data_IF_937745172159
#
_entry.id   IF_937745172159
#
_cell.length_a   1.000
_cell.length_b   1.000
_cell.length_c   1.000
_cell.angle_alpha   90.00
_cell.angle_beta   90.00
_cell.angle_gamma   90.00
#
_symmetry.space_group_name_H-M   'P 1'
#
loop_
_entity.id
_entity.type
_entity.pdbx_description
1 polymer ?
#
# COMPACT_ATOMS: atom_id res chain seq x y z
N UNK A 1 -5.39 -11.32 -8.09
CA UNK A 1 -6.10 -11.41 -9.07
C UNK A 1 -7.03 -10.51 -9.61
N UNK A 2 -6.61 -9.72 -9.73
CA UNK A 2 -7.28 -8.30 -10.49
C UNK A 2 -6.63 -8.02 -12.08
N UNK A 3 -5.88 -8.70 -12.14
CA UNK A 3 -5.10 -8.76 -14.01
C UNK A 3 -5.44 -10.05 -14.06
N UNK A 4 -5.75 -10.87 -14.03
CA UNK A 4 -6.29 -12.18 -14.18
C UNK A 4 -7.72 -12.42 -15.54
N UNK A 5 -8.31 -10.87 -14.78
CA UNK A 5 -9.72 -11.37 -15.39
C UNK A 5 -9.71 -10.14 -16.23
N UNK A 6 -10.44 -11.10 -17.78
CA UNK A 6 -9.94 -10.26 -19.16
C UNK A 6 -10.59 -9.29 -18.94
N UNK A 7 -9.78 -8.44 -19.61
CA UNK A 7 -10.71 -6.34 -19.73
C UNK A 7 -12.11 -6.79 -20.46
N UNK A 8 -12.98 -6.67 -19.56
CA UNK A 8 -14.60 -6.60 -20.45
C UNK A 8 -14.85 -5.28 -19.52
N UNK A 9 -15.83 -4.53 -20.67
CA UNK A 9 -16.70 -3.57 -20.02
C UNK A 9 -18.33 -4.66 -19.44
N UNK A 10 -18.35 -4.24 -18.13
CA UNK A 10 -19.93 -4.46 -17.51
C UNK A 10 -20.56 -3.93 -18.19
N UNK A 11 -21.19 -5.33 -19.48
CA UNK A 11 -22.17 -4.80 -20.67
C UNK A 11 -23.35 -4.55 -19.92
N UNK A 12 -24.06 -3.99 -20.62
CA UNK A 12 -25.80 -3.18 -20.02
C UNK A 12 -26.28 -4.82 -19.08
N UNK A 13 -27.40 -4.63 -18.76
CA UNK A 13 -27.87 -5.99 -17.91
C UNK A 13 -28.59 -6.76 -18.74
N UNK A 14 -27.75 -7.73 -19.12
CA UNK A 14 -28.36 -9.38 -19.95
C UNK A 14 -28.03 -9.28 -21.51
N UNK A 15 -25.92 -8.27 -21.40
CA UNK A 15 -25.57 -8.35 -22.82
C UNK A 15 -24.08 -9.65 -22.10
N UNK A 16 -23.83 -10.21 -23.28
CA UNK A 16 -22.39 -10.45 -22.99
C UNK A 16 -21.30 -10.01 -23.04
N UNK A 17 -20.51 -9.85 -22.22
CA UNK A 17 -19.27 -8.65 -22.17
C UNK A 17 -18.47 -8.79 -23.54
N UNK A 18 -18.34 -7.70 -23.93
CA UNK A 18 -17.73 -7.16 -25.09
C UNK A 18 -15.76 -7.20 -24.50
N UNK A 19 -15.24 -7.62 -25.56
CA UNK A 19 -13.07 -6.97 -25.48
C UNK A 19 -13.23 -5.54 -25.57
N UNK A 20 -12.96 -5.12 -24.74
CA UNK A 20 -12.31 -4.09 -24.61
C UNK A 20 -11.64 -3.26 -26.18
N UNK A 21 -11.34 -4.15 -26.31
CA UNK A 21 -10.48 -4.17 -27.87
C UNK A 21 -11.48 -3.76 -29.03
N UNK A 22 -12.86 -4.38 -29.23
CA UNK A 22 -13.66 -4.02 -30.14
C UNK A 22 -14.48 -2.77 -29.72
N UNK A 23 -14.09 -2.25 -28.92
CA UNK A 23 -15.16 -0.72 -28.98
C UNK A 23 -14.30 0.32 -29.56
N UNK A 24 -14.62 1.44 -30.10
CA UNK A 24 -14.12 3.07 -30.57
C UNK A 24 -13.67 3.44 -29.59
N UNK A 25 -11.79 3.54 -30.09
CA UNK A 25 -10.77 4.07 -29.72
C UNK A 25 -11.31 5.11 -28.17
N UNK A 26 -12.30 5.86 -28.52
CA UNK A 26 -12.75 6.75 -27.76
C UNK A 26 -13.31 6.58 -26.46
N UNK A 27 -13.81 5.47 -26.62
CA UNK A 27 -15.07 4.44 -25.69
C UNK A 27 -14.19 2.96 -24.61
N UNK A 28 -13.06 3.34 -25.27
CA UNK A 28 -11.89 2.17 -25.07
C UNK A 28 -11.01 3.52 -24.04
N UNK A 29 -10.47 4.42 -24.21
CA UNK A 29 -9.62 5.36 -23.49
C UNK A 29 -10.64 6.05 -22.47
N UNK A 30 -12.07 6.22 -22.85
CA UNK A 30 -12.89 6.72 -21.64
C UNK A 30 -13.10 5.27 -20.41
N UNK A 31 -13.06 4.28 -20.97
CA UNK A 31 -13.42 2.70 -19.43
C UNK A 31 -11.75 2.93 -19.09
N UNK A 32 -10.61 2.58 -20.11
CA UNK A 32 -9.64 2.41 -19.52
C UNK A 32 -9.07 4.09 -18.36
N UNK A 33 -9.15 5.30 -18.35
CA UNK A 33 -9.29 6.02 -17.38
C UNK A 33 -9.84 5.90 -16.28
N UNK A 34 -11.13 5.53 -16.51
CA UNK A 34 -12.17 5.69 -15.04
C UNK A 34 -12.03 4.33 -14.79
N UNK A 35 -11.20 3.13 -15.06
CA UNK A 35 -10.74 2.20 -14.24
C UNK A 35 -9.32 2.41 -13.57
N UNK A 36 -8.34 3.14 -14.23
CA UNK A 36 -7.16 3.26 -14.23
C UNK A 36 -7.01 4.60 -12.96
N UNK A 37 -8.06 5.21 -13.18
CA UNK A 37 -8.57 6.02 -11.82
C UNK A 37 -9.18 5.56 -10.52
N UNK A 38 -9.73 4.69 -10.61
CA UNK A 38 -10.80 4.35 -9.63
C UNK A 38 -9.62 3.48 -8.83
N UNK A 39 -8.49 2.67 -9.47
CA UNK A 39 -7.70 1.77 -8.74
C UNK A 39 -6.69 2.35 -8.18
N UNK A 40 -6.18 4.14 -8.67
CA UNK A 40 -5.38 5.00 -8.48
C UNK A 40 -6.15 5.67 -7.06
N UNK A 41 -6.85 5.50 -7.19
CA UNK A 41 -7.93 6.10 -5.29
C UNK A 41 -7.73 5.09 -4.48
N UNK A 42 -8.18 3.52 -4.84
CA UNK A 42 -7.80 2.39 -3.67
C UNK A 42 -6.24 2.81 -3.26
N UNK A 43 -5.38 2.15 -4.23
CA UNK A 43 -4.08 2.34 -4.30
C UNK A 43 -3.63 3.66 -2.96
N UNK A 44 -4.19 4.77 -3.39
CA UNK A 44 -3.68 6.29 -2.76
C UNK A 44 -3.95 5.73 -1.32
N UNK A 45 -5.66 5.11 -1.38
CA UNK A 45 -5.87 5.19 0.20
C UNK A 45 -5.34 4.30 0.93
N UNK A 46 -4.70 3.43 0.52
CA UNK A 46 -4.15 2.38 1.27
C UNK A 46 -2.52 2.76 1.45
N UNK A 47 -1.92 3.54 0.77
CA UNK A 47 -0.59 4.02 0.73
C UNK A 47 -1.10 5.41 1.98
N UNK A 48 -1.68 5.90 2.11
CA UNK A 48 -2.49 7.33 2.87
C UNK A 48 -2.60 6.31 4.70
N UNK A 49 -3.27 5.00 4.76
CA UNK A 49 -3.29 4.60 5.81
C UNK A 49 -2.08 3.91 6.32
N UNK A 50 -1.17 3.46 5.61
CA UNK A 50 0.30 2.96 5.64
C UNK A 50 1.25 4.22 6.18
N UNK A 51 1.49 4.80 5.74
CA UNK A 51 1.92 6.13 6.23
C UNK A 51 1.65 7.10 7.29
N UNK A 52 0.32 7.35 7.49
CA UNK A 52 -0.54 7.92 8.68
C UNK A 52 0.21 7.13 9.86
N UNK A 53 -0.41 5.85 9.35
CA UNK A 53 0.22 4.43 11.18
C UNK A 53 1.66 4.71 11.16
N UNK A 54 2.56 4.86 10.62
CA UNK A 54 3.89 4.99 10.93
C UNK A 54 4.51 5.82 11.13
N UNK A 55 4.12 7.32 10.64
CA UNK A 55 4.69 8.25 10.80
C UNK A 55 3.37 8.78 12.47
N UNK A 56 2.92 8.19 12.58
CA UNK A 56 1.66 8.69 13.68
C UNK A 56 2.57 7.61 14.79
N UNK A 57 2.92 6.61 14.77
CA UNK A 57 3.50 5.58 15.97
C UNK A 57 4.71 5.88 15.84
N UNK A 58 5.75 6.09 14.89
CA UNK A 58 6.97 6.59 15.52
C UNK A 58 7.23 8.43 15.69
N UNK A 59 6.49 9.32 15.59
CA UNK A 59 6.49 10.51 16.52
C UNK A 59 5.71 10.55 17.81
N UNK A 60 5.02 9.33 17.83
CA UNK A 60 4.36 9.13 19.23
C UNK A 60 5.41 8.58 20.16
N UNK A 61 6.33 7.41 19.35
CA UNK A 61 7.20 6.83 19.95
C UNK A 61 8.65 7.79 20.40
N UNK A 62 8.93 8.65 19.84
CA UNK A 62 10.14 9.39 19.44
C UNK A 62 9.48 10.68 21.02
N UNK A 63 8.46 11.01 20.25
CA UNK A 63 8.10 12.16 21.67
C UNK A 63 7.65 11.42 23.28
N UNK A 64 7.29 10.19 23.37
CA UNK A 64 7.80 9.27 24.72
C UNK A 64 9.65 8.99 25.13
N UNK A 65 10.01 8.35 24.21
CA UNK A 65 11.45 8.50 24.56
C UNK A 65 12.37 9.69 24.34
N UNK A 66 12.28 10.82 23.75
CA UNK A 66 13.02 11.80 23.64
C UNK A 66 14.24 11.44 22.52
N UNK A 67 14.57 10.37 21.78
CA UNK A 67 15.23 10.25 21.45
C UNK A 67 15.04 9.86 19.81
N UNK A 68 15.46 10.10 18.38
CA UNK A 68 15.48 9.48 17.25
C UNK A 68 16.83 8.55 17.41
N UNK A 69 16.55 7.45 17.20
CA UNK A 69 17.30 6.16 17.16
C UNK A 69 16.75 5.04 15.97
N UNK A 70 17.85 4.21 14.96
CA UNK A 70 16.98 3.28 14.28
C UNK A 70 15.54 2.30 15.16
N UNK A 71 15.59 2.07 16.02
CA UNK A 71 14.91 1.43 16.92
C UNK A 71 13.37 1.93 16.82
N UNK A 72 13.16 3.13 17.00
CA UNK A 72 12.09 4.23 16.46
C UNK A 72 11.29 3.38 15.39
N UNK A 73 12.15 3.49 14.46
CA UNK A 73 11.33 3.30 12.87
C UNK A 73 11.11 1.70 13.02
N UNK A 74 12.25 0.97 13.59
CA UNK A 74 11.74 -0.56 13.37
C UNK A 74 10.54 -0.70 14.47
N UNK A 75 10.39 -0.16 15.52
CA UNK A 75 9.22 -0.56 16.15
C UNK A 75 7.67 0.12 15.74
N UNK A 76 7.73 1.53 15.09
CA UNK A 76 7.01 1.88 14.50
C UNK A 76 6.33 1.16 13.09
N UNK A 77 7.21 0.28 12.50
CA UNK A 77 7.11 -0.70 11.51
C UNK A 77 6.65 -1.81 11.83
N UNK A 78 7.32 -2.35 12.98
CA UNK A 78 6.37 -3.63 13.44
C UNK A 78 5.26 -3.32 13.85
N UNK A 79 4.97 -2.41 14.74
CA UNK A 79 3.40 -2.16 15.69
C UNK A 79 2.68 -1.47 14.23
N UNK A 80 2.92 -1.04 12.83
CA UNK A 80 1.90 -0.48 11.85
C UNK A 80 1.67 -1.82 11.22
N UNK A 81 2.94 -2.63 10.89
CA UNK A 81 2.58 -3.99 10.39
C UNK A 81 1.20 -5.08 11.18
N UNK A 82 1.56 -5.00 12.12
CA UNK A 82 0.90 -5.91 13.11
C UNK A 82 -0.18 -5.11 12.59
N UNK A 83 -0.34 -4.33 12.96
CA UNK A 83 -2.14 -3.74 13.12
C UNK A 83 -2.70 -3.93 11.81
N UNK A 84 -2.09 -3.29 10.64
CA UNK A 84 -2.53 -3.63 9.22
C UNK A 84 -2.99 -5.60 9.36
N UNK A 85 -2.23 -6.01 9.74
CA UNK A 85 -2.57 -7.34 9.62
C UNK A 85 -3.92 -7.90 10.73
N UNK A 86 -4.21 -7.32 11.21
CA UNK A 86 -4.92 -7.52 12.69
C UNK A 86 -6.20 -8.44 12.20
N UNK A 87 -6.70 -8.50 11.12
CA UNK A 87 -7.69 -9.36 10.75
C UNK A 87 -7.54 -10.80 9.85
N UNK A 88 -6.06 -10.41 10.03
CA UNK A 88 -5.51 -11.92 9.21
C UNK A 88 -5.24 -13.09 10.20
N UNK A 89 -5.73 -12.70 11.77
CA UNK A 89 -4.84 -13.40 12.66
C UNK A 89 -3.66 -13.56 13.05
N UNK A 90 -3.40 -14.43 14.14
CA UNK A 90 -1.85 -13.87 15.23
C UNK A 90 -0.84 -14.57 14.32
N UNK A 91 -0.60 -15.41 13.27
CA UNK A 91 0.58 -15.38 12.49
C UNK A 91 0.37 -14.43 11.23
N UNK A 92 -0.64 -13.60 10.56
CA UNK A 92 -0.10 -12.62 9.77
C UNK A 92 -0.14 -11.59 10.83
N UNK A 93 -0.07 -11.53 11.89
CA UNK A 93 0.21 -10.32 12.64
C UNK A 93 1.87 -9.81 12.67
N UNK A 94 2.20 -11.35 12.95
CA UNK A 94 3.70 -11.71 13.39
C UNK A 94 4.53 -11.28 11.79
N UNK A 95 3.98 -11.79 10.84
CA UNK A 95 4.23 -11.60 9.91
C UNK A 95 4.62 -10.14 9.34
N UNK A 96 3.26 -9.74 9.19
CA UNK A 96 3.23 -7.58 8.79
C UNK A 96 4.11 -7.48 10.33
N UNK A 97 4.51 -7.56 11.14
CA UNK A 97 4.91 -6.86 12.07
C UNK A 97 6.68 -7.04 12.22
N UNK A 98 6.78 -8.65 11.02
CA UNK A 98 8.07 -8.70 11.18
C UNK A 98 8.69 -8.16 9.71
N UNK A 99 7.91 -8.51 8.74
CA UNK A 99 8.18 -7.49 6.99
C UNK A 99 8.80 -6.12 7.50
N UNK A 100 7.23 -5.65 8.23
CA UNK A 100 7.49 -3.68 8.36
C UNK A 100 8.52 -3.28 9.11
N UNK A 101 9.10 -4.48 10.29
CA UNK A 101 9.89 -3.78 10.77
C UNK A 101 11.38 -4.07 10.10
N UNK A 102 11.82 -5.42 9.71
CA UNK A 102 13.03 -5.16 8.55
C UNK A 102 12.60 -4.54 7.53
N UNK A 103 11.81 -3.85 6.70
CA UNK A 103 11.95 -3.04 5.63
C UNK A 103 12.28 -1.30 6.37
N UNK A 104 11.57 -1.09 7.64
CA UNK A 104 12.05 -0.03 8.15
C UNK A 104 13.46 0.30 8.37
N UNK A 105 13.94 -0.63 8.83
CA UNK A 105 15.51 -0.94 9.46
C UNK A 105 16.44 -1.02 7.96
N UNK A 106 15.57 -1.29 7.30
CA UNK A 106 16.72 -1.30 5.25
C UNK A 106 16.80 0.30 5.32
N UNK A 107 15.55 0.87 5.79
CA UNK A 107 15.27 2.60 4.82
C UNK A 107 16.02 3.48 6.09
N UNK A 108 16.07 3.24 6.94
CA UNK A 108 16.57 3.93 7.86
C UNK A 108 18.07 3.89 8.34
N UNK A 109 18.66 2.69 7.50
CA UNK A 109 19.75 2.24 7.71
C UNK A 109 20.29 3.12 6.50
N UNK A 110 19.54 3.08 5.05
CA UNK A 110 20.27 3.60 3.81
C UNK A 110 20.19 5.56 3.83
N UNK A 111 18.89 5.76 4.79
CA UNK A 111 18.56 6.92 4.57
C UNK A 111 19.52 7.52 5.50
N UNK A 112 20.11 7.02 6.63
CA UNK A 112 21.59 7.24 7.37
C UNK A 112 22.78 7.25 6.80
N UNK A 113 23.18 6.77 5.35
CA UNK A 113 24.52 6.17 5.72
C UNK A 113 25.01 8.02 4.65
N UNK A 114 26.07 7.91 5.29
CA UNK A 114 26.88 8.91 4.52
C UNK A 114 27.08 9.20 3.37
N UNK A 115 26.73 9.87 2.27
CA UNK A 115 26.74 10.07 0.70
C UNK A 115 27.95 10.57 0.56
N UNK A 116 28.69 9.84 0.25
CA UNK A 116 29.96 10.12 -0.65
C UNK A 116 29.72 11.32 -1.46
N UNK A 117 30.17 12.50 -1.16
CA UNK A 117 30.66 13.65 -2.23
C UNK A 117 31.76 13.95 -3.27
#
# INVERSE_FOLDING_TARGET
MAYDTPFHTPGAPGSAPKPIAELPMREQLKVGFKDMGARSYSTAKNFGKVGLMFSGIECGIEGFRAKNDLANGVAAGCLTGGILARSGGPMAVAGGCAAFAAFSAAIDVWLRQPKDE
#
